data_IF_686585175014
#
_entry.id   IF_686585175014
#
_cell.length_a   1.000
_cell.length_b   1.000
_cell.length_c   1.000
_cell.angle_alpha   90.00
_cell.angle_beta   90.00
_cell.angle_gamma   90.00
#
_symmetry.space_group_name_H-M   'P 1'
#
loop_
_entity.id
_entity.type
_entity.pdbx_description
1 polymer ?
#
# COMPACT_ATOMS: atom_id res chain seq x y z
N UNK A 1 8.84 1.19 16.68
CA UNK A 1 8.87 2.66 16.01
C UNK A 1 9.01 3.67 16.65
N UNK A 2 10.13 4.86 16.70
CA UNK A 2 10.15 6.17 17.55
C UNK A 2 10.57 7.05 16.46
N UNK A 3 9.29 8.00 16.47
CA UNK A 3 9.76 9.12 15.97
C UNK A 3 11.01 10.22 16.79
N UNK A 4 11.86 10.44 16.32
CA UNK A 4 13.10 11.34 16.87
C UNK A 4 13.04 12.47 15.87
N UNK A 5 13.72 13.70 16.33
CA UNK A 5 13.77 14.91 15.95
C UNK A 5 15.12 15.59 16.04
N UNK A 6 16.30 15.96 14.74
CA UNK A 6 17.43 16.57 15.10
C UNK A 6 17.31 17.63 14.51
N UNK A 7 17.43 18.34 15.15
CA UNK A 7 17.41 19.76 14.25
C UNK A 7 16.52 19.99 13.68
N UNK A 8 16.32 20.34 12.45
CA UNK A 8 14.77 20.28 11.96
C UNK A 8 14.57 19.26 10.75
N UNK A 9 15.46 18.20 11.01
CA UNK A 9 15.07 16.74 10.42
C UNK A 9 14.01 15.60 11.97
N UNK A 10 13.23 15.00 10.73
CA UNK A 10 12.55 14.26 11.64
C UNK A 10 12.72 12.76 10.98
N UNK A 11 12.67 11.92 11.88
CA UNK A 11 13.19 10.48 11.24
C UNK A 11 12.27 9.45 12.27
N UNK A 12 12.02 8.24 11.79
CA UNK A 12 11.35 6.82 12.11
C UNK A 12 12.56 6.22 12.20
N UNK A 13 13.43 5.93 13.57
CA UNK A 13 13.82 5.04 14.07
C UNK A 13 13.45 3.64 14.40
N UNK A 14 13.63 2.71 13.71
CA UNK A 14 13.99 1.22 14.28
C UNK A 14 14.62 0.79 14.76
N UNK A 15 15.63 0.34 15.96
CA UNK A 15 16.86 -0.59 16.31
C UNK A 15 16.44 -1.38 15.77
N UNK A 16 18.02 -1.89 15.34
CA UNK A 16 18.09 -3.43 14.80
C UNK A 16 18.46 -4.34 16.05
N UNK A 17 17.64 -5.62 16.70
CA UNK A 17 17.93 -6.12 17.51
C UNK A 17 18.70 -7.14 17.40
N UNK A 18 20.28 -7.29 17.60
CA UNK A 18 20.43 -8.10 17.72
C UNK A 18 20.29 -9.00 18.94
N UNK A 19 19.31 -10.46 18.32
CA UNK A 19 19.67 -11.65 19.65
C UNK A 19 20.87 -12.23 19.40
N UNK A 20 21.22 -12.33 20.65
CA UNK A 20 22.46 -13.17 20.71
C UNK A 20 22.38 -14.39 21.09
N UNK A 21 22.44 -15.79 20.11
CA UNK A 21 22.14 -16.75 20.17
C UNK A 21 22.77 -17.58 21.77
N UNK A 22 21.71 -17.63 21.98
CA UNK A 22 22.37 -18.95 23.69
C UNK A 22 23.10 -20.19 23.19
N UNK A 23 23.65 -20.09 23.97
CA UNK A 23 24.98 -21.16 23.63
C UNK A 23 24.25 -22.23 24.45
N UNK A 24 23.47 -23.13 23.73
CA UNK A 24 23.34 -24.35 23.86
C UNK A 24 24.65 -25.51 22.92
N UNK A 25 24.98 -26.23 24.00
CA UNK A 25 26.19 -26.83 22.89
C UNK A 25 25.66 -27.82 21.63
N UNK A 26 24.69 -28.04 21.50
CA UNK A 26 23.86 -29.33 20.91
C UNK A 26 23.07 -29.22 19.64
N UNK A 27 23.46 -28.16 19.46
CA UNK A 27 22.46 -27.19 18.15
C UNK A 27 23.76 -26.67 16.81
N UNK A 28 24.00 -27.36 15.47
CA UNK A 28 24.07 -26.88 15.04
C UNK A 28 24.06 -25.13 14.42
N UNK A 29 24.74 -24.18 14.54
CA UNK A 29 24.96 -23.55 14.10
C UNK A 29 24.19 -22.52 12.85
N UNK A 30 23.51 -21.81 12.68
CA UNK A 30 22.75 -20.89 11.89
C UNK A 30 23.91 -19.28 12.82
N UNK A 31 24.95 -18.89 12.13
CA UNK A 31 24.72 -17.85 12.66
C UNK A 31 24.01 -16.39 12.29
N UNK A 32 23.84 -15.09 12.91
CA UNK A 32 22.70 -14.26 13.05
C UNK A 32 22.74 -14.33 11.40
N UNK A 33 22.43 -15.05 10.56
CA UNK A 33 22.40 -14.55 8.78
C UNK A 33 21.30 -13.70 8.24
N UNK A 34 20.25 -13.00 9.02
CA UNK A 34 19.48 -12.69 8.62
C UNK A 34 19.70 -11.35 8.72
N UNK A 35 20.61 -10.37 9.55
CA UNK A 35 21.01 -9.13 9.71
C UNK A 35 22.01 -8.75 9.00
N UNK A 36 23.30 -10.10 8.86
CA UNK A 36 24.22 -9.94 8.17
C UNK A 36 24.04 -9.72 6.30
N UNK A 37 23.14 -10.50 6.14
CA UNK A 37 22.41 -10.56 4.67
C UNK A 37 21.53 -9.23 4.22
N UNK A 38 20.86 -8.50 5.17
CA UNK A 38 20.27 -7.50 5.06
C UNK A 38 20.74 -6.58 4.75
N UNK A 39 21.91 -6.07 5.52
CA UNK A 39 23.04 -5.31 5.50
C UNK A 39 24.10 -5.16 4.57
N UNK A 40 24.16 -6.61 4.31
CA UNK A 40 25.50 -6.49 2.81
C UNK A 40 24.86 -6.91 1.48
N UNK A 41 23.43 -7.15 1.16
CA UNK A 41 22.40 -6.82 0.27
C UNK A 41 21.41 -5.62 -0.04
N UNK A 42 21.07 -6.49 0.67
CA UNK A 42 19.22 -5.61 0.62
C UNK A 42 19.55 -4.08 1.17
N UNK A 43 20.55 -3.88 2.03
CA UNK A 43 20.20 -2.37 2.50
C UNK A 43 21.33 -1.40 1.65
N UNK A 44 22.43 -2.43 1.16
CA UNK A 44 23.10 -1.33 -0.02
C UNK A 44 22.30 -1.60 -1.14
N UNK A 45 21.42 -2.06 -1.75
CA UNK A 45 20.28 -1.74 -2.76
C UNK A 45 19.97 -0.55 -2.37
N UNK A 46 18.89 -0.43 -1.05
CA UNK A 46 18.24 0.44 -0.77
C UNK A 46 19.12 1.51 -0.59
N UNK A 47 20.44 1.46 -0.14
CA UNK A 47 21.25 2.97 0.13
C UNK A 47 21.34 3.49 -1.65
N UNK A 48 21.95 2.60 -2.37
CA UNK A 48 22.71 2.55 -3.73
C UNK A 48 21.66 3.38 -4.69
N UNK A 49 20.39 2.56 -4.34
CA UNK A 49 19.29 3.34 -5.61
C UNK A 49 18.50 4.39 -5.48
N UNK A 50 17.50 5.12 -6.53
CA UNK A 50 16.84 6.17 -5.69
C UNK A 50 15.63 5.09 -6.17
N UNK A 51 14.82 4.60 -4.80
CA UNK A 51 13.64 3.84 -4.24
C UNK A 51 12.78 5.01 -4.67
N UNK A 52 12.40 5.47 -5.34
CA UNK A 52 10.58 6.83 -5.45
C UNK A 52 9.64 6.28 -4.77
N UNK A 53 9.32 4.86 -4.41
CA UNK A 53 8.10 4.34 -3.75
C UNK A 53 8.60 4.23 -2.39
N UNK A 54 10.20 4.23 -2.10
CA UNK A 54 10.63 3.88 -0.67
C UNK A 54 10.64 4.86 0.08
N UNK A 55 10.38 5.11 1.36
CA UNK A 55 10.94 5.81 1.94
C UNK A 55 12.84 5.66 2.46
N UNK A 56 13.65 6.74 2.15
CA UNK A 56 15.16 6.82 2.44
C UNK A 56 15.21 6.34 3.77
N UNK A 57 16.17 5.38 3.70
CA UNK A 57 16.94 4.81 5.01
C UNK A 57 18.32 5.30 5.28
N UNK A 58 18.52 5.47 6.32
CA UNK A 58 19.99 5.51 7.03
C UNK A 58 20.52 4.49 8.17
N UNK A 59 21.64 3.78 8.26
CA UNK A 59 22.19 2.88 9.07
C UNK A 59 22.80 4.02 10.24
N UNK A 60 22.55 3.89 11.19
CA UNK A 60 22.99 4.24 12.25
C UNK A 60 23.62 3.20 13.30
N UNK A 61 24.59 3.73 13.58
CA UNK A 61 25.47 2.71 14.64
C UNK A 61 26.24 3.68 15.67
N UNK A 62 25.74 3.57 16.86
CA UNK A 62 25.79 4.19 18.24
C UNK A 62 25.51 2.89 19.20
N UNK A 63 27.26 2.80 19.98
CA UNK A 63 27.36 2.45 21.37
C UNK A 63 27.27 0.84 20.80
N UNK A 64 27.67 0.13 19.59
CA UNK A 64 27.49 -0.90 19.18
C UNK A 64 25.82 -1.64 18.96
N UNK A 65 25.18 -0.46 19.09
CA UNK A 65 23.48 -0.54 18.31
C UNK A 65 23.48 0.01 17.38
N UNK A 66 23.10 -0.98 16.28
CA UNK A 66 22.37 -0.53 14.77
C UNK A 66 21.01 -0.22 15.02
N UNK A 67 20.69 0.95 13.81
CA UNK A 67 19.24 1.83 13.89
C UNK A 67 19.24 1.73 12.31
N UNK A 68 18.19 1.97 11.95
CA UNK A 68 17.58 2.00 10.77
C UNK A 68 16.92 3.50 11.09
N UNK A 69 17.49 4.72 10.45
CA UNK A 69 16.56 6.04 10.27
C UNK A 69 15.68 6.06 9.04
N UNK A 70 14.82 6.39 9.07
CA UNK A 70 13.74 6.83 7.81
C UNK A 70 13.12 8.21 7.76
N UNK A 71 14.33 9.20 6.88
CA UNK A 71 13.80 10.14 6.66
C UNK A 71 12.21 10.45 6.37
N UNK A 72 11.40 11.04 7.43
CA UNK A 72 10.23 11.51 7.07
C UNK A 72 10.02 12.71 7.23
N UNK A 73 11.20 13.46 7.51
CA UNK A 73 10.89 15.30 7.20
C UNK A 73 10.59 15.71 6.03
N UNK A 74 9.17 16.93 7.03
CA UNK A 74 8.28 17.01 5.86
C UNK A 74 7.43 16.18 5.24
N UNK A 75 7.44 14.85 5.56
CA UNK A 75 6.07 14.14 5.30
C UNK A 75 5.02 13.75 6.13
N UNK A 76 3.54 13.36 5.78
CA UNK A 76 2.69 13.33 6.77
C UNK A 76 2.51 11.57 6.49
N UNK A 77 2.07 10.90 7.87
CA UNK A 77 1.69 9.41 7.82
C UNK A 77 0.00 9.83 7.39
N UNK A 78 -0.09 8.73 6.25
CA UNK A 78 -1.40 8.48 5.90
C UNK A 78 -2.55 8.45 7.03
N UNK A 79 -2.44 7.75 8.14
CA UNK A 79 -3.19 7.67 8.98
C UNK A 79 -3.67 8.80 9.43
N UNK A 80 -2.86 10.04 9.19
CA UNK A 80 -3.17 11.65 10.06
C UNK A 80 -3.82 11.95 9.18
N UNK A 81 -3.94 11.49 7.78
CA UNK A 81 -4.54 12.23 6.54
C UNK A 81 -5.91 11.56 6.53
N UNK A 82 -6.55 10.62 6.77
CA UNK A 82 -8.11 9.86 7.20
C UNK A 82 -8.58 10.40 8.28
N UNK A 83 -8.12 11.03 9.03
CA UNK A 83 -8.64 11.51 10.33
C UNK A 83 -8.86 13.33 9.94
N UNK A 84 -8.39 13.94 8.99
CA UNK A 84 -8.06 15.28 8.53
C UNK A 84 -8.90 15.74 7.31
N UNK A 85 -8.79 14.49 6.47
CA UNK A 85 -9.85 14.45 5.53
C UNK A 85 -10.75 13.02 5.06
N UNK A 86 -11.81 13.26 4.61
CA UNK A 86 -12.12 12.09 3.69
C UNK A 86 -11.45 11.43 2.74
N UNK A 87 -11.08 10.21 2.09
CA UNK A 87 -10.41 9.89 0.48
C UNK A 87 -11.54 10.19 -0.03
N UNK A 88 -11.60 10.83 -1.05
CA UNK A 88 -12.09 10.66 -2.52
C UNK A 88 -11.99 9.82 -3.74
N UNK A 89 -12.46 9.26 -4.11
CA UNK A 89 -11.86 8.11 -5.64
C UNK A 89 -10.72 8.42 -5.80
N UNK A 90 -10.19 9.27 -6.28
CA UNK A 90 -9.22 9.90 -6.67
C UNK A 90 -7.98 9.54 -5.60
N UNK A 91 -8.24 9.93 -4.48
CA UNK A 91 -7.43 9.63 -3.56
C UNK A 91 -7.17 7.97 -3.51
N UNK A 92 -8.24 7.21 -3.48
CA UNK A 92 -8.11 6.00 -2.81
C UNK A 92 -7.11 5.37 -4.45
N UNK A 93 -7.80 6.39 -6.29
CA UNK A 93 -6.70 5.21 -7.24
C UNK A 93 -5.10 5.76 -6.35
N UNK A 94 -4.97 6.77 -6.39
CA UNK A 94 -3.94 7.21 -6.44
C UNK A 94 -2.87 6.38 -5.35
N UNK A 95 -3.53 6.03 -4.09
CA UNK A 95 -3.40 5.19 -2.88
C UNK A 95 -2.64 3.63 -4.17
N UNK A 96 -4.13 3.07 -4.60
CA UNK A 96 -3.43 2.03 -5.45
C UNK A 96 -2.52 2.09 -6.04
N UNK A 97 -2.83 2.42 -7.43
CA UNK A 97 -1.72 2.92 -8.17
C UNK A 97 -0.32 2.95 -7.44
N UNK A 98 -0.25 3.81 -6.62
CA UNK A 98 1.07 3.77 -6.19
C UNK A 98 1.67 2.86 -5.22
N UNK A 99 0.72 1.77 -4.81
CA UNK A 99 1.09 0.76 -4.11
C UNK A 99 1.48 -0.43 -5.71
N UNK A 100 0.84 -0.90 -6.37
CA UNK A 100 1.06 -1.42 -7.87
C UNK A 100 2.66 -0.70 -8.14
N UNK A 101 3.07 0.67 -7.92
CA UNK A 101 4.19 0.82 -9.03
C UNK A 101 5.31 0.46 -7.46
N UNK A 102 5.09 0.42 -6.29
CA UNK A 102 5.60 0.38 -5.18
C UNK A 102 6.04 -1.10 -5.36
N UNK A 103 5.24 -2.18 -5.47
CA UNK A 103 5.15 -4.05 -5.70
C UNK A 103 5.71 -4.09 -6.88
N UNK A 104 6.12 -3.49 -7.94
CA UNK A 104 7.19 -3.14 -9.23
C UNK A 104 7.95 -2.99 -8.46
N UNK A 105 8.37 -1.69 -7.33
CA UNK A 105 9.89 -1.29 -7.61
C UNK A 105 10.41 -2.46 -6.52
N UNK A 106 9.52 -3.17 -5.47
CA UNK A 106 10.43 -3.85 -5.15
C UNK A 106 10.61 -5.31 -5.85
N UNK A 107 9.93 -5.34 -7.14
CA UNK A 107 10.33 -7.25 -7.66
C UNK A 107 11.53 -6.47 -8.59
N UNK A 108 11.64 -4.94 -9.35
CA UNK A 108 12.89 -4.90 -10.15
C UNK A 108 13.86 -5.02 -9.34
N UNK A 109 14.44 -5.00 -7.78
CA UNK A 109 15.16 -4.88 -7.09
C UNK A 109 15.19 -6.40 -6.26
N UNK A 110 14.28 -7.02 -6.44
CA UNK A 110 14.66 -8.42 -5.73
C UNK A 110 14.45 -8.27 -4.50
N UNK A 111 14.05 -7.19 -4.01
CA UNK A 111 13.13 -6.79 -2.18
C UNK A 111 12.08 -8.02 -1.96
N UNK A 112 12.16 -8.14 -1.37
CA UNK A 112 10.91 -8.74 -0.22
C UNK A 112 9.84 -8.10 0.02
N UNK A 113 8.39 -8.24 -0.83
CA UNK A 113 7.60 -7.51 -0.19
C UNK A 113 7.09 -7.50 0.94
N UNK A 114 7.02 -8.36 1.61
CA UNK A 114 7.04 -8.87 2.87
C UNK A 114 7.41 -7.58 4.31
N UNK A 115 8.29 -7.02 3.77
CA UNK A 115 9.05 -6.08 4.52
C UNK A 115 8.49 -4.54 4.36
N UNK A 116 7.79 -4.50 3.57
CA UNK A 116 6.75 -3.35 3.08
C UNK A 116 5.70 -3.24 4.80
N UNK A 117 6.07 -2.11 5.42
CA UNK A 117 4.71 -1.93 6.32
C UNK A 117 3.87 -1.12 5.69
N UNK A 118 2.83 -2.25 5.70
CA UNK A 118 1.23 -2.05 5.25
C UNK A 118 0.46 -0.49 6.47
N UNK A 119 0.80 -1.24 7.53
CA UNK A 119 0.40 0.06 8.17
C UNK A 119 0.36 1.54 8.33
N UNK A 120 -1.09 2.30 8.33
CA UNK A 120 -1.38 3.74 7.69
C UNK A 120 -0.32 4.70 8.38
N UNK A 121 -0.08 4.16 9.72
CA UNK A 121 1.15 5.29 10.70
C UNK A 121 2.46 5.61 9.93
N UNK A 122 3.08 4.34 9.26
CA UNK A 122 3.96 4.23 8.50
C UNK A 122 4.15 4.11 7.05
N UNK A 123 3.16 4.52 6.27
CA UNK A 123 3.01 4.63 4.78
C UNK A 123 2.75 6.43 5.25
N UNK A 124 4.12 7.04 4.00
CA UNK A 124 3.57 8.87 4.41
C UNK A 124 3.58 9.09 2.73
N UNK A 125 3.37 10.38 2.81
CA UNK A 125 3.23 11.20 1.91
C UNK A 125 3.89 12.39 2.00
N UNK A 126 4.48 13.01 0.74
CA UNK A 126 5.56 14.03 0.83
C UNK A 126 4.61 15.42 0.46
N UNK A 127 5.73 16.38 0.25
CA UNK A 127 5.05 17.72 0.16
C UNK A 127 4.54 17.99 -1.51
N UNK A 128 5.12 16.69 -2.33
CA UNK A 128 4.83 17.22 -3.68
C UNK A 128 3.58 16.26 -4.04
N UNK A 129 2.99 15.16 -2.80
CA UNK A 129 1.94 14.16 -3.11
C UNK A 129 2.50 13.19 -3.00
N UNK A 130 3.42 12.38 -3.18
CA UNK A 130 4.37 11.09 -3.49
C UNK A 130 3.49 10.51 -2.66
N UNK A 131 3.02 9.05 -2.35
CA UNK A 131 3.41 8.48 -1.36
C UNK A 131 4.66 7.57 -1.19
N UNK A 132 5.09 6.97 -0.41
CA UNK A 132 6.25 6.75 0.32
C UNK A 132 5.76 5.47 1.38
N UNK A 133 6.33 4.15 1.13
CA UNK A 133 6.21 3.10 2.31
C UNK A 133 7.72 2.64 2.74
N UNK A 134 7.66 2.55 3.98
CA UNK A 134 8.80 1.83 4.89
C UNK A 134 9.37 0.41 4.30
N UNK A 135 10.36 0.23 3.83
CA UNK A 135 10.81 -0.99 3.91
C UNK A 135 11.88 -1.22 4.57
N UNK A 136 10.96 -2.33 5.81
CA UNK A 136 11.88 -2.70 7.16
C UNK A 136 12.29 -4.38 7.02
N UNK A 137 13.26 -4.70 6.67
CA UNK A 137 13.45 -6.35 7.10
C UNK A 137 12.83 -6.59 8.37
N UNK A 138 11.77 -7.53 8.16
CA UNK A 138 11.72 -8.73 9.66
C UNK A 138 12.30 -9.60 9.20
N UNK A 139 13.47 -9.43 10.55
CA UNK A 139 14.29 -11.38 10.72
C UNK A 139 13.43 -12.25 10.68
N UNK A 140 13.02 -13.31 9.95
CA UNK A 140 12.52 -14.62 9.99
C UNK A 140 12.54 -15.02 11.56
N UNK A 141 13.18 -14.56 12.41
CA UNK A 141 13.41 -15.24 13.36
C UNK A 141 12.63 -15.31 14.93
N UNK A 142 11.27 -14.97 14.29
CA UNK A 142 10.26 -14.98 14.92
C UNK A 142 9.72 -16.34 14.89
N UNK A 143 9.86 -16.95 13.40
CA UNK A 143 9.41 -18.25 13.08
C UNK A 143 10.07 -19.69 12.90
N UNK A 144 11.52 -18.85 13.13
CA UNK A 144 13.04 -20.34 12.80
C UNK A 144 12.73 -21.28 13.98
N UNK A 145 11.93 -21.42 15.15
CA UNK A 145 11.83 -22.97 15.79
C UNK A 145 10.84 -23.73 15.60
N UNK A 146 10.39 -23.33 14.08
CA UNK A 146 9.67 -24.15 13.55
C UNK A 146 9.82 -24.87 11.93
N UNK A 147 11.29 -25.00 11.73
CA UNK A 147 12.20 -25.67 10.88
C UNK A 147 11.90 -27.15 10.88
N UNK A 148 10.17 -27.33 9.93
CA UNK A 148 9.92 -28.47 9.18
C UNK A 148 8.66 -28.51 8.31
N UNK A 149 8.93 -27.40 7.08
CA UNK A 149 7.89 -27.43 5.93
C UNK A 149 8.62 -25.88 5.14
N UNK A 150 9.55 -25.89 4.14
CA UNK A 150 9.54 -24.91 3.37
C UNK A 150 8.44 -24.42 2.52
N UNK A 151 7.51 -25.61 2.15
CA UNK A 151 6.12 -25.14 1.88
C UNK A 151 5.20 -24.67 2.58
N UNK A 152 4.76 -24.95 3.82
CA UNK A 152 4.41 -24.20 4.61
C UNK A 152 4.83 -22.76 5.13
N UNK A 153 6.17 -22.80 5.44
CA UNK A 153 6.71 -21.23 5.16
C UNK A 153 6.16 -19.83 4.32
N UNK A 154 6.33 -19.97 3.51
CA UNK A 154 6.10 -19.88 1.71
C UNK A 154 4.63 -19.75 2.09
N UNK A 155 3.78 -20.48 2.16
CA UNK A 155 1.86 -20.15 2.21
C UNK A 155 1.91 -19.56 4.08
N UNK A 156 2.52 -19.47 4.90
CA UNK A 156 2.13 -18.72 6.09
C UNK A 156 2.64 -17.33 5.42
N UNK A 157 4.01 -16.94 4.98
CA UNK A 157 4.32 -15.71 4.26
C UNK A 157 2.80 -14.84 3.78
N UNK A 158 2.82 -15.88 2.69
CA UNK A 158 1.56 -15.02 1.78
C UNK A 158 0.44 -15.09 2.74
N UNK A 159 0.09 -16.04 3.60
CA UNK A 159 -1.53 -15.76 4.43
C UNK A 159 -1.00 -14.28 5.45
N UNK A 160 0.04 -13.87 5.55
CA UNK A 160 0.49 -12.95 6.20
C UNK A 160 0.65 -11.84 5.75
N UNK A 161 0.85 -11.36 4.26
CA UNK A 161 0.72 -10.47 3.62
C UNK A 161 -0.85 -9.80 3.70
N UNK A 162 -1.23 -10.72 2.93
CA UNK A 162 -3.02 -11.13 2.62
C UNK A 162 -3.89 -10.37 3.63
N UNK A 163 -3.27 -11.09 5.08
CA UNK A 163 -4.30 -10.25 6.21
C UNK A 163 -3.45 -8.94 6.39
N UNK A 164 -2.34 -8.46 6.53
CA UNK A 164 -2.06 -7.43 6.08
C UNK A 164 -2.14 -6.33 4.93
N UNK A 165 -2.35 -6.40 3.93
CA UNK A 165 -3.44 -6.27 2.88
C UNK A 165 -4.68 -5.69 3.34
N UNK A 166 -4.99 -7.19 3.40
CA UNK A 166 -6.86 -6.84 3.71
C UNK A 166 -7.20 -5.76 5.08
N UNK A 167 -6.18 -5.80 6.29
CA UNK A 167 -6.47 -5.14 7.24
C UNK A 167 -6.02 -3.42 6.52
N UNK A 168 -5.05 -3.16 5.66
CA UNK A 168 -4.78 -1.59 5.17
C UNK A 168 -6.41 -1.50 4.35
N UNK A 169 -6.65 -2.13 3.47
CA UNK A 169 -8.20 -2.15 3.15
C UNK A 169 -8.84 -1.78 4.19
N UNK A 170 -9.49 -2.38 4.97
CA UNK A 170 -10.65 -2.22 5.60
C UNK A 170 -10.31 -1.24 6.23
N UNK A 171 -8.98 -1.03 6.57
CA UNK A 171 -8.82 0.61 7.50
C UNK A 171 -9.32 1.74 6.82
N UNK A 172 -8.84 1.70 5.07
CA UNK A 172 -9.19 2.77 4.22
C UNK A 172 -10.53 3.24 4.43
N UNK A 173 -11.89 1.44 3.91
CA UNK A 173 -13.31 1.67 4.03
C UNK A 173 -13.89 3.00 4.41
N UNK A 174 -13.85 2.87 6.17
CA UNK A 174 -14.70 4.05 6.88
C UNK A 174 -13.82 5.53 6.47
N UNK A 175 -12.49 5.55 6.28
CA UNK A 175 -12.34 6.92 5.83
C UNK A 175 -12.68 7.78 4.40
N UNK A 176 -13.77 6.95 3.65
CA UNK A 176 -13.66 7.37 2.62
C UNK A 176 -14.69 8.11 2.52
N UNK A 177 -14.82 9.20 1.58
CA UNK A 177 -15.94 10.32 1.39
C UNK A 177 -17.19 9.32 0.82
N UNK A 178 -18.33 9.14 2.26
CA UNK A 178 -19.53 8.68 2.13
C UNK A 178 -20.46 9.22 1.26
N UNK A 179 -20.37 10.61 0.55
CA UNK A 179 -21.14 11.23 0.15
C UNK A 179 -20.65 11.29 -1.81
N UNK A 180 -19.12 10.84 -1.74
CA UNK A 180 -18.77 10.25 -3.12
C UNK A 180 -19.10 9.00 -3.22
N UNK A 181 -19.95 8.85 -3.82
CA UNK A 181 -21.01 7.37 -4.45
C UNK A 181 -20.00 6.78 -4.92
N UNK A 182 -18.77 6.95 -5.96
CA UNK A 182 -17.77 6.22 -6.73
C UNK A 182 -16.78 5.92 -5.91
N UNK A 183 -16.58 6.78 -5.31
CA UNK A 183 -15.40 6.37 -4.12
C UNK A 183 -15.61 5.09 -3.27
N UNK A 184 -16.87 5.06 -2.89
CA UNK A 184 -17.51 3.96 -1.83
C UNK A 184 -17.48 2.84 -2.76
N UNK A 185 -18.30 2.83 -3.75
CA UNK A 185 -18.35 1.83 -4.89
C UNK A 185 -16.74 0.82 -5.40
N UNK A 186 -15.97 1.97 -5.79
CA UNK A 186 -14.46 1.60 -6.00
C UNK A 186 -14.12 0.93 -4.92
N UNK A 187 -13.71 1.44 -4.20
CA UNK A 187 -12.66 0.41 -2.75
C UNK A 187 -14.01 -0.59 -1.89
N UNK A 188 -15.02 -0.43 -2.07
CA UNK A 188 -16.04 -1.64 -1.55
C UNK A 188 -16.02 -3.11 -2.66
N UNK A 189 -15.94 -2.76 -4.06
CA UNK A 189 -15.99 -3.64 -4.75
C UNK A 189 -14.29 -3.73 -5.04
N UNK A 190 -13.43 -3.51 -4.96
CA UNK A 190 -12.03 -3.40 -4.53
C UNK A 190 -11.43 -4.68 -3.42
N UNK A 191 -12.08 -4.23 -2.18
CA UNK A 191 -12.14 -4.76 -0.63
C UNK A 191 -12.66 -6.37 -0.83
N UNK A 192 -13.73 -6.44 -1.40
CA UNK A 192 -14.18 -8.03 -2.02
C UNK A 192 -14.08 -8.39 -2.97
N UNK A 193 -13.27 -8.34 -3.33
CA UNK A 193 -12.69 -8.97 -4.78
C UNK A 193 -10.98 -9.52 -3.85
N UNK A 194 -10.35 -8.41 -3.07
CA UNK A 194 -9.61 -9.18 -2.16
C UNK A 194 -9.69 -10.34 -1.29
N UNK A 195 -10.70 -10.08 -1.18
CA UNK A 195 -11.23 -11.00 0.02
C UNK A 195 -11.98 -12.39 -0.20
N UNK A 196 -12.41 -12.17 -1.64
CA UNK A 196 -12.40 -13.58 -2.21
C UNK A 196 -11.78 -14.02 -3.11
N UNK A 197 -11.10 -13.46 -3.54
CA UNK A 197 -9.94 -13.73 -4.50
C UNK A 197 -8.49 -14.23 -4.22
N UNK A 198 -8.31 -13.48 -2.93
CA UNK A 198 -6.79 -13.09 -2.42
C UNK A 198 -6.25 -11.80 -3.52
N UNK A 199 -5.26 -11.31 -2.90
CA UNK A 199 -4.78 -10.33 -3.30
C UNK A 199 -3.58 -10.60 -3.99
N UNK A 200 -3.37 -10.33 -5.01
CA UNK A 200 -2.02 -10.04 -5.62
C UNK A 200 -1.62 -8.97 -6.86
N UNK A 201 -0.87 -8.93 -7.27
CA UNK A 201 -0.36 -7.56 -8.29
C UNK A 201 -1.37 -7.28 -9.25
N UNK A 202 -1.56 -8.58 -10.09
CA UNK A 202 -2.72 -8.61 -11.60
C UNK A 202 -3.61 -8.39 -10.99
N UNK A 203 -4.09 -8.75 -9.82
CA UNK A 203 -5.76 -8.57 -8.91
C UNK A 203 -5.97 -6.70 -9.35
N UNK A 204 -4.27 -5.94 -9.02
CA UNK A 204 -4.76 -4.56 -8.31
C UNK A 204 -4.30 -3.86 -9.78
N UNK A 205 -3.76 -4.47 -10.85
CA UNK A 205 -3.56 -4.01 -12.06
C UNK A 205 -4.55 -3.86 -12.82
N UNK A 206 -5.42 -4.85 -12.77
CA UNK A 206 -6.48 -5.13 -13.60
C UNK A 206 -7.81 -4.71 -13.02
N UNK A 207 -7.61 -3.97 -12.33
CA UNK A 207 -8.54 -3.26 -11.31
C UNK A 207 -8.52 -2.02 -11.51
N UNK A 208 -7.63 -1.31 -11.60
CA UNK A 208 -7.05 -0.11 -11.60
C UNK A 208 -7.23 0.58 -13.35
N UNK A 209 -6.76 -0.71 -14.33
CA UNK A 209 -7.29 -0.35 -15.34
C UNK A 209 -8.39 -0.90 -16.08
N UNK A 210 -9.70 -1.45 -15.57
CA UNK A 210 -10.82 -1.41 -15.82
C UNK A 210 -11.26 -0.55 -15.93
N UNK A 211 -10.91 0.48 -14.62
CA UNK A 211 -11.85 1.52 -14.45
C UNK A 211 -11.12 2.62 -15.50
N UNK A 212 -10.21 2.99 -15.90
CA UNK A 212 -9.56 3.56 -16.96
C UNK A 212 -10.39 3.55 -18.20
N UNK A 213 -10.58 2.45 -18.13
CA UNK A 213 -11.08 1.60 -19.70
C UNK A 213 -12.33 2.37 -19.56
N UNK A 214 -13.69 2.18 -18.87
CA UNK A 214 -14.86 2.65 -18.17
C UNK A 214 -14.60 4.53 -18.16
N UNK A 215 -13.68 4.58 -18.02
CA UNK A 215 -13.82 6.30 -18.03
C UNK A 215 -13.80 6.38 -19.39
N UNK A 216 -12.49 5.93 -19.89
CA UNK A 216 -12.39 6.43 -21.33
C UNK A 216 -13.88 5.75 -22.18
N UNK A 217 -14.22 5.32 -22.35
CA UNK A 217 -15.71 4.73 -22.87
C UNK A 217 -16.55 5.77 -22.38
N UNK A 218 -17.21 6.29 -21.63
CA UNK A 218 -17.84 7.18 -21.04
C UNK A 218 -17.73 8.68 -21.32
N UNK A 219 -16.33 9.07 -21.69
CA UNK A 219 -16.03 10.33 -22.07
C UNK A 219 -16.03 10.60 -23.67
N UNK A 220 -16.14 8.92 -24.28
CA UNK A 220 -15.95 8.99 -26.07
C UNK A 220 -17.56 9.01 -26.61
N UNK A 221 -18.49 8.44 -25.63
CA UNK A 221 -19.76 8.49 -25.43
C UNK A 221 -20.33 9.96 -25.52
N UNK A 222 -19.92 11.00 -24.23
CA UNK A 222 -20.56 12.35 -24.14
C UNK A 222 -19.27 12.91 -24.92
N UNK A 223 -18.53 12.81 -25.73
CA UNK A 223 -17.91 13.76 -26.89
C UNK A 223 -19.13 13.18 -28.21
N UNK A 224 -18.98 11.78 -28.58
CA UNK A 224 -20.19 11.83 -29.76
C UNK A 224 -21.55 12.40 -29.16
N UNK A 225 -22.04 12.31 -28.44
CA UNK A 225 -23.62 12.71 -27.97
C UNK A 225 -23.31 14.42 -27.91
N UNK A 226 -22.40 15.06 -27.59
CA UNK A 226 -21.60 16.85 -27.86
C UNK A 226 -21.72 17.01 -29.13
N UNK A 227 -21.22 16.16 -29.58
CA UNK A 227 -21.26 16.39 -31.57
C UNK A 227 -22.19 16.14 -32.05
N UNK A 228 -23.54 15.26 -31.80
CA UNK A 228 -24.71 15.06 -32.13
C UNK A 228 -25.85 16.36 -31.57
N UNK A 229 -25.02 16.88 -30.38
CA UNK A 229 -26.19 17.80 -29.60
C UNK A 229 -25.90 19.31 -30.35
N UNK A 230 -24.52 19.68 -30.83
CA UNK A 230 -24.04 20.66 -31.78
C UNK A 230 -25.20 20.71 -33.30
N UNK A 231 -25.43 19.37 -33.39
CA UNK A 231 -25.84 19.54 -34.79
C UNK A 231 -28.09 19.87 -34.53
N UNK A 232 -27.85 18.90 -33.54
CA UNK A 232 -29.21 19.01 -32.38
C UNK A 232 -29.92 20.45 -31.89
N UNK A 233 -28.81 21.40 -31.69
CA UNK A 233 -29.44 22.89 -30.76
C UNK A 233 -30.45 23.27 -31.64
N UNK A 234 -31.16 23.33 -32.52
CA UNK A 234 -31.85 23.74 -33.21
C UNK A 234 -32.86 22.80 -32.76
N UNK A 235 -33.51 22.66 -31.92
CA UNK A 235 -35.14 22.54 -31.49
C UNK A 235 -35.32 21.86 -29.67
N UNK A 236 -35.46 22.88 -29.14
CA UNK A 236 -36.74 22.80 -27.93
C UNK A 236 -35.88 22.00 -26.69
N UNK A 237 -35.72 23.30 -25.63
CA UNK A 237 -36.70 23.26 -24.62
C UNK A 237 -37.52 22.14 -24.26
N UNK A 238 -37.77 21.28 -23.23
CA UNK A 238 -38.75 21.71 -21.84
C UNK A 238 -38.69 20.00 -20.97
N UNK A 239 -38.35 20.45 -20.40
CA UNK A 239 -39.35 19.05 -18.76
C UNK A 239 -38.65 18.34 -18.04
N UNK A 240 -38.09 19.08 -17.00
CA UNK A 240 -38.59 18.36 -15.39
C UNK A 240 -38.46 16.81 -14.80
N UNK A 241 -37.73 16.88 -14.32
CA UNK A 241 -37.69 16.23 -12.74
C UNK A 241 -38.39 14.69 -12.42
N UNK A 242 -37.82 13.72 -12.15
CA UNK A 242 -38.20 12.98 -10.58
C UNK A 242 -36.66 11.91 -10.04
N UNK A 243 -36.47 12.44 -9.08
CA UNK A 243 -35.57 11.39 -7.91
C UNK A 243 -36.28 10.15 -7.46
N UNK A 244 -36.45 9.30 -7.23
CA UNK A 244 -36.39 8.11 -6.38
C UNK A 244 -34.73 7.49 -5.76
N UNK A 245 -35.35 7.50 -4.35
CA UNK A 245 -34.36 6.96 -3.65
C UNK A 245 -33.85 5.49 -3.88
N UNK A 246 -32.81 4.90 -4.63
CA UNK A 246 -33.02 3.56 -4.44
C UNK A 246 -31.79 2.95 -3.22
N UNK A 247 -32.65 2.13 -2.48
CA UNK A 247 -32.08 1.17 -1.16
C UNK A 247 -30.98 0.31 -1.80
N UNK A 248 -29.70 0.77 -1.14
CA UNK A 248 -27.89 0.14 -1.28
C UNK A 248 -28.33 -1.28 -1.13
N UNK A 249 -29.20 -1.87 -0.21
CA UNK A 249 -29.00 -3.39 -0.83
C UNK A 249 -29.50 -4.08 -1.75
N UNK A 250 -30.43 -3.33 -2.84
CA UNK A 250 -31.12 -4.83 -3.77
C UNK A 250 -29.66 -4.08 -5.14
N UNK A 251 -28.66 -3.16 -5.19
CA UNK A 251 -27.86 -3.15 -6.15
C UNK A 251 -26.96 -4.36 -6.08
N UNK A 252 -26.67 -4.74 -5.14
CA UNK A 252 -25.47 -5.89 -5.38
C UNK A 252 -25.46 -7.13 -5.53
N UNK A 253 -26.64 -7.61 -6.11
CA UNK A 253 -27.26 -8.91 -6.82
C UNK A 253 -27.09 -9.28 -8.45
N UNK A 254 -26.36 -8.11 -8.93
CA UNK A 254 -26.15 -8.14 -10.45
C UNK A 254 -24.70 -8.41 -11.08
N UNK A 255 -23.65 -8.50 -10.68
CA UNK A 255 -22.61 -8.91 -10.81
C UNK A 255 -21.47 -9.95 -10.17
N UNK A 256 -22.21 -10.89 -10.05
CA UNK A 256 -21.02 -12.29 -9.59
C UNK A 256 -20.82 -12.96 -10.90
#
# INVERSE_FOLDING_TARGET
>A
MEVIKEGTYTYLLKQIEYRTPVYDESVVHTQNESWDYYLSVEYEILKRNELKTLVSAQLREKDEEKSLLFDITGKRPLKRQGKERAFSQKECEKILQNMSNMIQEVEDYMLDLNCIELRPEYIYEDSKGEIQWIYFPQTSLGSEIKSNLQDRELQNKNEDLQKRMEALFAWMLPQIDYEDTDAVQFMYRFYNKVRKLGFSKELLETYIQTKRQKEYYDIEEVDKTSAKVRDSSKIKQDRRSNNESISYEEFFKEEL
#
